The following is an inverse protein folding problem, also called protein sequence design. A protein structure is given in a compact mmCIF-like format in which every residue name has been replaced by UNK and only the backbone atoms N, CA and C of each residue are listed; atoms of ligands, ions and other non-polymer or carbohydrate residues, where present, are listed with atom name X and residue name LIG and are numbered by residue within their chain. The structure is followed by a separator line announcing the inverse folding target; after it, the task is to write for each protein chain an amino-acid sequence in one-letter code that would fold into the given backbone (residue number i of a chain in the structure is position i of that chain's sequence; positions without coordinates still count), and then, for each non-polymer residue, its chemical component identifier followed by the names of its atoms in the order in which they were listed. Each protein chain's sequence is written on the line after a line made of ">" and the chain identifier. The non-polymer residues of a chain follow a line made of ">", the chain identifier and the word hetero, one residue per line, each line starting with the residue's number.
data_IF_930139469524
#
_entry.id   IF_930139469524
#
_cell.length_a   1.000
_cell.length_b   1.000
_cell.length_c   1.000
_cell.angle_alpha   90.00
_cell.angle_beta   90.00
_cell.angle_gamma   90.00
#
_symmetry.space_group_name_H-M   'P 1'
#
loop_
_entity.id
_entity.type
_entity.pdbx_description
1 polymer ?
#
# COMPACT_ATOMS: atom_id res chain seq x y z
N UNK A 1 13.06 15.93 -25.73
CA UNK A 1 14.02 16.11 -25.12
C UNK A 1 14.59 14.63 -24.56
N UNK A 2 16.03 14.75 -25.46
CA UNK A 2 16.98 13.74 -24.87
C UNK A 2 17.36 14.04 -23.56
N UNK A 3 16.77 13.36 -22.29
CA UNK A 3 17.64 14.06 -21.14
C UNK A 3 18.82 13.68 -20.97
N UNK A 4 19.25 12.57 -20.96
CA UNK A 4 20.39 11.85 -20.55
C UNK A 4 21.56 12.65 -21.28
N UNK A 5 21.31 12.91 -22.68
CA UNK A 5 21.97 14.05 -23.33
C UNK A 5 22.23 15.50 -23.08
N UNK A 6 20.86 15.84 -22.19
CA UNK A 6 21.19 17.33 -21.66
C UNK A 6 21.67 17.48 -20.33
N UNK A 7 21.78 16.33 -19.76
CA UNK A 7 22.51 16.38 -18.45
C UNK A 7 23.90 15.91 -18.32
N UNK A 8 24.73 14.80 -19.43
CA UNK A 8 25.60 15.15 -19.81
C UNK A 8 26.77 16.26 -20.84
N UNK A 9 25.69 16.74 -21.50
CA UNK A 9 26.43 18.12 -21.88
C UNK A 9 26.70 19.40 -21.07
N UNK A 10 25.92 18.86 -19.67
CA UNK A 10 26.00 19.87 -18.64
C UNK A 10 26.85 19.62 -17.88
N UNK A 11 27.60 18.39 -17.64
CA UNK A 11 28.43 18.07 -17.43
C UNK A 11 28.20 17.52 -15.68
N UNK A 12 26.92 16.66 -15.69
CA UNK A 12 26.41 15.73 -15.00
C UNK A 12 26.97 14.62 -15.25
N UNK A 13 27.68 13.67 -14.49
CA UNK A 13 28.58 12.44 -14.56
C UNK A 13 27.85 11.73 -14.94
N UNK A 14 28.51 10.21 -15.78
CA UNK A 14 27.54 9.41 -16.13
C UNK A 14 28.00 8.30 -14.69
N UNK A 15 28.57 7.93 -14.14
CA UNK A 15 28.26 7.60 -12.94
C UNK A 15 27.07 7.88 -11.92
N UNK A 16 26.87 9.16 -11.93
CA UNK A 16 25.74 9.82 -10.94
C UNK A 16 24.74 8.96 -11.96
N UNK A 17 24.60 9.03 -13.26
CA UNK A 17 23.13 8.73 -14.14
C UNK A 17 23.00 7.29 -14.06
N UNK A 18 23.81 6.85 -13.88
CA UNK A 18 23.96 5.06 -13.68
C UNK A 18 23.73 4.95 -12.56
N UNK A 19 23.92 5.73 -10.87
CA UNK A 19 23.07 5.28 -9.69
C UNK A 19 21.84 5.54 -10.00
N UNK A 20 21.77 7.20 -10.79
CA UNK A 20 20.31 7.04 -10.79
C UNK A 20 18.68 5.89 -11.80
N UNK A 21 19.67 5.05 -12.52
CA UNK A 21 19.01 3.92 -13.13
C UNK A 21 18.88 2.96 -11.87
N UNK A 22 19.88 2.80 -10.95
CA UNK A 22 19.72 1.80 -9.50
C UNK A 22 18.75 2.34 -8.66
N UNK A 23 18.71 3.74 -8.21
CA UNK A 23 18.12 3.98 -7.13
C UNK A 23 16.55 3.99 -7.32
N UNK A 24 16.10 3.65 -6.62
CA UNK A 24 14.64 2.99 -6.67
C UNK A 24 13.61 4.11 -5.41
N UNK A 25 12.73 4.24 -6.02
CA UNK A 25 11.48 5.48 -5.08
C UNK A 25 11.07 4.62 -4.03
N UNK A 26 11.68 5.03 -2.87
CA UNK A 26 10.52 4.37 -1.69
C UNK A 26 9.00 4.91 -1.52
N UNK A 27 8.00 4.45 -0.84
CA UNK A 27 7.08 5.38 -0.05
C UNK A 27 6.91 5.47 1.33
N UNK A 28 6.26 6.53 1.77
CA UNK A 28 6.20 6.67 3.10
C UNK A 28 4.37 6.26 3.77
N UNK A 29 3.63 5.58 2.73
CA UNK A 29 2.03 5.20 2.88
C UNK A 29 1.96 4.14 4.36
N UNK A 30 2.96 3.81 4.21
CA UNK A 30 2.66 3.01 6.04
C UNK A 30 2.84 4.15 7.14
N UNK A 31 4.15 4.94 6.60
CA UNK A 31 4.52 5.74 7.87
C UNK A 31 3.56 6.34 8.61
N UNK A 32 2.72 7.54 8.26
CA UNK A 32 1.65 7.55 9.03
C UNK A 32 0.85 6.78 10.11
N UNK A 33 0.85 5.47 9.79
CA UNK A 33 0.39 4.05 10.97
C UNK A 33 1.34 4.62 12.34
N UNK A 34 2.36 5.03 12.57
CA UNK A 34 3.38 4.58 13.29
C UNK A 34 4.48 5.95 13.48
N UNK A 35 4.19 7.01 13.02
CA UNK A 35 4.81 8.04 13.27
C UNK A 35 3.79 9.20 13.55
N UNK A 36 4.22 10.08 13.98
CA UNK A 36 3.41 11.49 14.69
C UNK A 36 4.00 12.63 13.97
N UNK A 37 3.29 13.44 13.53
CA UNK A 37 3.84 14.82 13.34
C UNK A 37 4.03 15.58 14.33
N UNK A 38 5.08 16.26 15.00
CA UNK A 38 5.16 16.69 16.26
C UNK A 38 5.43 18.02 15.87
N UNK A 39 5.78 18.95 14.51
CA UNK A 39 5.74 20.00 14.12
C UNK A 39 4.27 20.45 13.49
N UNK A 40 3.80 21.22 13.96
CA UNK A 40 2.48 22.64 13.06
C UNK A 40 3.46 23.32 12.52
N UNK A 41 5.10 24.44 13.03
CA UNK A 41 5.62 25.36 12.69
C UNK A 41 6.41 24.79 11.86
N UNK A 42 5.70 25.11 10.37
CA UNK A 42 6.91 24.76 9.11
C UNK A 42 8.33 25.70 8.92
N UNK A 43 9.43 25.05 9.64
CA UNK A 43 10.56 25.87 9.09
C UNK A 43 11.19 25.51 7.52
N UNK A 44 11.73 26.61 7.10
CA UNK A 44 12.59 26.76 6.02
C UNK A 44 14.21 26.24 6.13
N UNK A 45 14.42 24.90 5.70
CA UNK A 45 15.68 24.75 5.70
C UNK A 45 16.30 23.85 4.89
N UNK A 46 17.53 24.00 4.77
CA UNK A 46 18.42 23.14 3.60
C UNK A 46 18.18 21.81 3.82
N UNK A 47 17.63 21.00 3.14
CA UNK A 47 17.65 19.67 3.09
C UNK A 47 19.05 18.38 2.10
N UNK A 48 19.47 17.86 2.50
CA UNK A 48 20.71 17.43 1.13
C UNK A 48 19.31 16.33 0.73
N UNK A 49 19.35 16.75 -0.73
CA UNK A 49 18.94 15.94 -1.51
C UNK A 49 19.00 14.62 -1.39
N UNK A 50 20.13 13.88 -1.16
CA UNK A 50 20.47 12.51 -0.86
C UNK A 50 19.78 11.84 -0.34
N UNK A 51 19.41 12.83 0.62
CA UNK A 51 18.35 12.23 2.05
C UNK A 51 16.48 12.28 1.46
N UNK A 52 16.15 12.28 0.38
CA UNK A 52 15.36 12.16 -0.24
C UNK A 52 14.85 11.14 -0.34
N UNK A 53 13.94 10.61 0.06
CA UNK A 53 13.73 9.03 -1.21
C UNK A 53 12.53 8.62 -2.12
N UNK A 54 11.67 9.73 -1.87
CA UNK A 54 10.37 9.48 -2.59
C UNK A 54 9.64 10.67 -3.01
N UNK A 55 9.02 10.76 -3.51
CA UNK A 55 7.99 12.10 -4.52
C UNK A 55 6.65 11.43 -3.95
N UNK A 56 5.58 12.67 -4.06
CA UNK A 56 4.72 12.72 -3.39
C UNK A 56 3.74 11.53 -4.22
N UNK A 57 2.63 10.76 -3.57
CA UNK A 57 2.12 9.68 -3.70
C UNK A 57 1.01 9.94 -4.85
N UNK A 58 0.51 10.83 -5.39
CA UNK A 58 0.13 11.37 -6.82
C UNK A 58 1.40 11.40 -7.88
N UNK A 59 2.50 11.52 -7.54
CA UNK A 59 3.69 12.13 -8.71
C UNK A 59 4.29 10.77 -8.76
N UNK A 60 4.97 9.80 -7.63
CA UNK A 60 6.38 9.13 -7.27
C UNK A 60 5.56 7.77 -7.23
N UNK A 61 5.87 7.04 -7.56
CA UNK A 61 5.62 5.17 -7.63
C UNK A 61 6.77 4.47 -7.08
N UNK A 62 6.64 3.86 -5.83
CA UNK A 62 7.70 2.92 -5.58
C UNK A 62 8.03 1.64 -6.09
N UNK A 63 9.53 1.24 -5.97
CA UNK A 63 10.60 0.20 -6.66
C UNK A 63 10.90 1.05 -8.12
N UNK A 64 9.93 1.90 -8.75
CA UNK A 64 10.75 2.64 -10.05
C UNK A 64 11.98 3.27 -9.66
N UNK A 65 12.50 3.52 -10.70
CA UNK A 65 14.13 4.34 -10.61
C UNK A 65 13.83 5.79 -10.81
N UNK A 66 14.12 6.89 -9.63
CA UNK A 66 14.28 8.25 -10.65
C UNK A 66 14.52 8.68 -12.01
N UNK A 67 15.30 8.33 -12.27
CA UNK A 67 15.39 7.95 -14.05
C UNK A 67 14.44 7.52 -14.46
N UNK A 68 13.50 6.44 -14.10
CA UNK A 68 11.68 5.79 -15.04
C UNK A 68 10.94 7.14 -14.54
N UNK A 69 11.18 7.89 -13.39
CA UNK A 69 10.51 9.11 -13.32
C UNK A 69 10.28 10.35 -14.32
N UNK A 70 12.06 10.34 -14.34
CA UNK A 70 12.64 11.45 -15.63
C UNK A 70 11.95 11.04 -17.06
N UNK A 71 12.42 9.72 -17.24
CA UNK A 71 11.68 9.61 -18.56
C UNK A 71 9.97 9.28 -18.79
N UNK A 72 9.42 9.76 -17.59
CA UNK A 72 7.98 9.51 -17.18
C UNK A 72 7.24 8.30 -17.92
N UNK A 73 8.22 7.15 -17.34
CA UNK A 73 7.92 5.63 -17.31
C UNK A 73 7.15 5.21 -16.24
N UNK A 74 7.14 5.80 -15.63
CA UNK A 74 6.34 5.50 -13.46
C UNK A 74 6.14 6.85 -13.42
N UNK A 75 5.19 6.94 -12.22
CA UNK A 75 4.20 7.60 -11.66
C UNK A 75 3.45 8.80 -12.60
N UNK A 76 2.82 10.07 -11.99
CA UNK A 76 2.52 10.71 -13.15
C UNK A 76 3.14 12.45 -12.95
N UNK A 77 4.41 12.53 -13.83
CA UNK A 77 5.27 13.35 -13.65
C UNK A 77 4.69 14.44 -15.34
N UNK A 78 4.26 15.37 -14.63
CA UNK A 78 3.93 16.14 -15.86
C UNK A 78 4.86 16.80 -16.35
N UNK A 79 5.15 16.84 -18.01
CA UNK A 79 6.09 16.53 -18.90
C UNK A 79 6.70 18.42 -19.35
N UNK A 80 5.42 19.06 -19.08
CA UNK A 80 5.91 20.76 -19.25
C UNK A 80 6.46 21.31 -18.47
N UNK A 81 6.40 20.99 -17.21
CA UNK A 81 7.31 21.14 -16.22
C UNK A 81 8.89 20.81 -15.99
N UNK A 82 8.72 19.28 -16.72
CA UNK A 82 10.13 19.06 -17.02
C UNK A 82 10.92 20.13 -18.01
N UNK A 83 10.42 20.44 -19.33
CA UNK A 83 10.53 21.20 -20.42
C UNK A 83 11.17 22.68 -19.49
N UNK A 84 10.81 23.01 -18.68
CA UNK A 84 10.64 24.44 -17.80
C UNK A 84 11.90 24.88 -17.21
N UNK A 85 12.56 23.15 -16.58
CA UNK A 85 13.69 23.59 -15.73
C UNK A 85 15.04 22.49 -16.61
N UNK A 86 14.84 22.48 -17.89
CA UNK A 86 15.41 21.94 -18.49
C UNK A 86 16.12 23.37 -19.68
N UNK A 87 15.23 23.84 -19.41
CA UNK A 87 15.43 25.09 -20.53
C UNK A 87 16.17 26.23 -19.80
N UNK A 88 15.72 26.59 -18.21
CA UNK A 88 16.77 26.95 -16.59
C UNK A 88 18.10 26.14 -17.06
N UNK A 89 18.50 25.00 -16.87
CA UNK A 89 19.61 24.03 -17.13
C UNK A 89 20.11 24.62 -18.34
N UNK A 90 19.99 24.39 -19.70
CA UNK A 90 20.33 25.20 -20.30
C UNK A 90 20.84 26.72 -20.90
N UNK A 91 20.35 27.63 -20.18
CA UNK A 91 20.37 28.67 -19.78
C UNK A 91 21.01 29.34 -18.59
N UNK A 92 21.99 28.34 -17.56
CA UNK A 92 22.70 28.63 -17.02
C UNK A 92 23.96 27.79 -16.92
N UNK A 93 24.93 27.97 -16.22
CA UNK A 93 25.82 26.96 -15.74
C UNK A 93 25.57 25.52 -14.55
N UNK A 94 25.69 24.46 -14.61
CA UNK A 94 25.54 23.40 -14.00
C UNK A 94 25.42 23.80 -12.43
N UNK A 95 26.57 24.17 -11.95
CA UNK A 95 26.88 25.02 -10.45
C UNK A 95 25.91 25.81 -10.14
N UNK A 96 25.62 26.92 -10.57
CA UNK A 96 24.71 28.00 -10.89
C UNK A 96 23.32 27.41 -10.72
N UNK A 97 22.63 26.48 -11.24
CA UNK A 97 21.75 25.60 -11.68
C UNK A 97 21.10 24.69 -10.40
N UNK A 98 22.17 23.96 -9.73
CA UNK A 98 22.63 23.31 -7.76
C UNK A 98 22.32 24.39 -7.41
N UNK A 99 23.19 25.21 -7.18
CA UNK A 99 23.26 26.46 -5.70
C UNK A 99 21.55 27.01 -6.22
N UNK A 100 20.90 27.10 -7.17
CA UNK A 100 19.46 27.32 -7.53
C UNK A 100 18.53 26.96 -6.18
N UNK A 101 18.54 25.76 -6.23
CA UNK A 101 17.96 24.82 -5.42
C UNK A 101 17.51 25.03 -3.83
N UNK A 102 18.69 25.56 -3.28
CA UNK A 102 18.72 25.96 -1.89
C UNK A 102 18.65 27.54 -1.94
N UNK A 103 18.60 28.50 -3.01
CA UNK A 103 18.24 29.58 -2.87
C UNK A 103 16.61 30.25 -2.58
N UNK A 104 16.76 31.83 -2.25
CA UNK A 104 15.76 32.47 -1.83
C UNK A 104 14.61 32.67 -2.76
N UNK A 105 15.31 32.94 -4.14
CA UNK A 105 14.33 32.41 -5.67
C UNK A 105 13.86 31.61 -6.02
N UNK A 106 14.01 30.58 -5.49
CA UNK A 106 13.82 28.76 -5.99
C UNK A 106 12.31 29.17 -4.76
N UNK A 107 11.30 28.03 -5.04
CA UNK A 107 10.43 28.61 -4.14
C UNK A 107 10.39 27.13 -3.18
N UNK A 108 10.42 27.26 -2.28
CA UNK A 108 10.71 25.67 -0.85
C UNK A 108 9.76 24.63 -0.93
N UNK A 109 10.19 23.29 -1.73
CA UNK A 109 9.63 22.10 -1.81
C UNK A 109 8.89 22.13 -0.01
N UNK A 110 7.90 20.64 -0.20
CA UNK A 110 7.30 20.72 1.00
C UNK A 110 7.56 19.10 1.13
N UNK A 111 8.25 18.75 2.24
CA UNK A 111 9.11 17.40 2.76
C UNK A 111 8.14 17.09 4.43
N UNK A 112 7.97 15.90 3.85
CA UNK A 112 7.97 14.84 5.58
C UNK A 112 9.34 14.20 5.75
N UNK A 113 9.73 14.03 7.28
CA UNK A 113 10.99 13.87 7.78
C UNK A 113 10.62 12.87 8.91
N UNK A 114 11.04 12.23 8.18
CA UNK A 114 11.37 10.46 9.30
C UNK A 114 11.92 10.17 10.19
N UNK A 115 12.30 10.70 11.30
CA UNK A 115 13.30 11.12 12.18
C UNK A 115 14.28 9.99 12.39
N UNK A 116 13.57 8.56 12.36
CA UNK A 116 13.83 7.34 12.66
C UNK A 116 14.84 6.68 11.40
N UNK A 117 14.49 6.80 10.58
CA UNK A 117 14.98 6.49 9.13
C UNK A 117 16.08 7.30 9.04
N UNK A 118 15.69 8.69 9.63
CA UNK A 118 16.64 10.00 8.69
C UNK A 118 15.94 9.98 7.43
N UNK A 119 15.07 10.23 6.56
CA UNK A 119 14.80 10.13 5.40
C UNK A 119 13.91 11.18 4.91
N UNK A 120 13.64 11.92 3.97
CA UNK A 120 12.19 12.90 3.30
C UNK A 120 11.74 12.32 2.32
N UNK A 121 10.54 12.86 2.15
CA UNK A 121 9.64 12.34 1.44
C UNK A 121 8.56 13.81 0.83
N UNK A 122 8.68 13.62 -0.87
CA UNK A 122 7.77 14.98 -1.02
C UNK A 122 6.15 14.66 -0.31
N UNK A 123 5.73 15.67 0.14
CA UNK A 123 4.38 15.74 1.25
C UNK A 123 3.02 15.63 -0.52
N UNK A 124 3.30 17.47 -1.06
CA UNK A 124 2.36 17.67 -1.69
C UNK A 124 3.08 18.32 -2.79
N UNK A 125 3.42 19.39 -2.81
CA UNK A 125 4.23 20.59 -3.99
C UNK A 125 5.92 20.40 -3.72
N UNK A 126 6.28 20.20 -4.90
CA UNK A 126 7.68 20.73 -5.01
C UNK A 126 8.69 18.93 -5.48
N UNK A 127 7.14 18.16 -6.05
CA UNK A 127 7.99 16.81 -6.97
C UNK A 127 9.04 16.91 -8.15
N UNK A 128 8.46 17.77 -9.33
CA UNK A 128 9.65 18.06 -10.11
C UNK A 128 11.12 18.92 -9.95
N UNK A 129 10.52 19.62 -8.64
CA UNK A 129 11.92 20.11 -8.24
C UNK A 129 13.12 19.28 -8.00
N UNK A 130 12.09 18.43 -7.19
CA UNK A 130 13.07 17.42 -6.33
C UNK A 130 13.55 16.94 -6.91
N UNK A 131 13.01 16.08 -8.51
CA UNK A 131 13.00 15.12 -8.96
C UNK A 131 14.40 15.54 -10.21
N UNK A 132 14.42 17.52 -10.29
CA UNK A 132 15.49 18.07 -11.44
C UNK A 132 16.70 17.98 -10.36
N UNK A 133 16.08 17.99 -8.88
CA UNK A 133 17.61 18.12 -8.03
C UNK A 133 18.69 17.30 -8.11
N UNK A 134 17.59 15.86 -7.63
CA UNK A 134 17.82 14.72 -7.77
C UNK A 134 19.35 14.29 -9.36
N UNK A 135 18.33 14.79 -9.88
CA UNK A 135 18.80 14.41 -11.60
C UNK A 135 20.54 15.07 -12.16
N UNK A 136 20.28 16.17 -11.08
CA UNK A 136 21.61 17.10 -11.47
C UNK A 136 22.29 17.09 -10.17
N UNK A 137 22.47 16.31 -9.66
CA UNK A 137 22.96 16.03 -8.44
C UNK A 137 23.54 17.15 -7.32
N UNK A 138 22.18 17.99 -7.08
CA UNK A 138 22.52 19.57 -6.51
C UNK A 138 22.50 18.65 -4.55
N UNK A 139 23.17 18.97 -3.94
CA UNK A 139 23.51 18.82 -3.01
C UNK A 139 22.22 19.05 -1.77
N UNK A 140 21.80 20.55 -1.64
CA UNK A 140 20.55 20.75 -1.25
C UNK A 140 19.35 21.15 -1.60
N UNK A 141 18.68 20.89 -1.41
CA UNK A 141 17.05 21.81 -1.73
C UNK A 141 16.47 23.07 -0.67
N UNK A 142 15.96 24.20 -0.67
CA UNK A 142 15.29 24.81 0.50
C UNK A 142 13.96 23.66 0.38
N UNK A 143 13.59 23.43 1.41
CA UNK A 143 12.61 22.66 1.94
C UNK A 143 11.61 23.41 3.29
N UNK A 144 10.16 23.29 3.16
CA UNK A 144 9.22 23.41 4.34
C UNK A 144 9.22 22.14 5.21
N UNK A 145 9.86 21.49 5.78
CA UNK A 145 9.73 20.36 6.62
C UNK A 145 8.95 20.23 7.89
N UNK A 146 7.73 19.35 7.78
CA UNK A 146 7.26 18.58 8.73
C UNK A 146 7.60 17.01 9.23
N UNK A 147 8.39 17.85 10.73
CA UNK A 147 8.84 16.19 11.23
C UNK A 147 8.12 15.60 12.01
N UNK A 148 8.22 13.90 11.39
CA UNK A 148 7.23 12.99 11.73
C UNK A 148 8.29 12.23 13.15
N UNK A 149 8.11 11.79 14.56
CA UNK A 149 8.52 11.16 15.28
C UNK A 149 8.11 9.79 15.35
N UNK A 150 8.58 9.12 15.24
CA UNK A 150 8.59 7.33 15.28
C UNK A 150 7.75 7.14 16.82
N UNK A 151 7.01 6.58 17.09
CA UNK A 151 6.24 6.23 18.08
C UNK A 151 6.33 4.58 18.05
N UNK A 152 7.30 4.01 18.86
CA UNK A 152 7.20 2.47 18.97
C UNK A 152 6.18 1.69 19.23
N UNK A 153 4.80 2.13 20.29
CA UNK A 153 4.24 1.84 20.37
C UNK A 153 3.13 1.42 19.01
N UNK A 154 3.10 2.51 18.65
CA UNK A 154 2.15 2.77 17.34
C UNK A 154 2.50 1.63 16.04
N UNK A 155 3.65 1.66 16.26
CA UNK A 155 4.82 0.66 15.46
C UNK A 155 4.28 -1.06 16.12
N UNK A 156 4.42 -1.18 17.12
CA UNK A 156 3.69 -2.56 17.25
C UNK A 156 2.67 -2.80 17.68
N UNK A 157 1.73 -2.13 17.01
CA UNK A 157 -0.06 -2.45 17.41
C UNK A 157 0.00 -2.35 15.70
N UNK A 158 0.76 -1.56 15.13
CA UNK A 158 0.60 -1.66 13.89
C UNK A 158 1.08 -3.56 12.94
N UNK A 159 1.89 -3.49 13.70
CA UNK A 159 2.22 -5.05 13.23
C UNK A 159 1.93 -6.44 13.70
N UNK A 160 1.09 -6.09 14.20
CA UNK A 160 -0.11 -6.92 15.13
C UNK A 160 -0.98 -6.88 14.46
N UNK A 161 -1.77 -5.55 14.16
CA UNK A 161 -2.71 -5.80 12.60
C UNK A 161 -2.53 -6.17 11.69
N UNK A 162 -0.95 -6.18 11.03
CA UNK A 162 -0.61 -6.56 10.28
C UNK A 162 -0.57 -8.09 10.01
N UNK A 163 -0.36 -8.68 10.94
CA UNK A 163 0.22 -10.07 11.27
C UNK A 163 -1.30 -10.75 11.37
N UNK A 164 -2.81 -10.20 12.05
CA UNK A 164 -3.77 -10.25 11.53
C UNK A 164 -4.10 -10.37 9.91
N UNK A 165 -4.30 -9.59 9.32
CA UNK A 165 -4.08 -9.40 7.94
C UNK A 165 -3.57 -10.23 7.04
N UNK A 166 -2.19 -10.52 7.32
CA UNK A 166 -1.46 -11.48 6.85
C UNK A 166 -1.90 -13.36 6.70
N UNK A 167 -2.63 -13.50 8.21
CA UNK A 167 -3.36 -14.14 8.11
C UNK A 167 -4.87 -14.44 7.48
N UNK A 168 -5.45 -13.60 8.16
CA UNK A 168 -7.11 -13.67 7.33
C UNK A 168 -6.12 -13.95 5.73
N UNK A 169 -5.53 -12.86 5.06
CA UNK A 169 -5.10 -13.20 3.67
C UNK A 169 -5.46 -14.76 3.20
N UNK A 170 -4.34 -15.49 4.13
CA UNK A 170 -4.19 -16.61 3.95
C UNK A 170 -5.33 -17.60 4.00
N UNK A 171 -6.52 -17.24 4.43
CA UNK A 171 -7.25 -17.90 4.75
C UNK A 171 -8.07 -17.61 3.74
N UNK A 172 -8.13 -16.71 3.14
CA UNK A 172 -9.00 -16.19 2.08
C UNK A 172 -8.49 -16.86 0.81
N UNK A 173 -7.33 -17.34 0.79
CA UNK A 173 -6.66 -17.58 -0.67
C UNK A 173 -7.03 -19.61 -0.43
N UNK A 174 -6.62 -19.70 0.90
CA UNK A 174 -6.66 -21.24 0.85
C UNK A 174 -8.46 -21.70 0.71
N UNK A 175 -9.41 -20.63 1.13
CA UNK A 175 -10.76 -21.14 0.62
C UNK A 175 -10.92 -20.54 -0.70
N UNK A 176 -9.94 -20.47 -1.30
CA UNK A 176 -9.98 -19.98 -2.78
C UNK A 176 -11.01 -18.99 -3.34
N UNK A 177 -10.88 -18.12 -2.15
CA UNK A 177 -11.80 -16.55 -2.80
C UNK A 177 -10.69 -15.46 -3.19
N UNK A 178 -11.23 -14.00 -3.50
CA UNK A 178 -10.18 -13.39 -3.87
C UNK A 178 -10.89 -12.00 -2.97
N UNK A 179 -9.94 -11.54 -2.70
CA UNK A 179 -10.55 -10.42 -1.47
C UNK A 179 -10.11 -8.69 -2.56
N UNK A 180 -11.94 -7.99 -3.09
CA UNK A 180 -11.55 -6.98 -3.98
C UNK A 180 -10.32 -5.59 -3.42
N UNK A 181 -9.68 -5.19 -4.10
CA UNK A 181 -8.86 -3.89 -3.60
C UNK A 181 -9.32 -2.97 -3.90
N UNK A 182 -9.76 -1.68 -3.13
CA UNK A 182 -10.32 -0.72 -3.35
C UNK A 182 -11.08 -0.18 -1.77
N UNK A 183 -11.84 0.79 -2.02
CA UNK A 183 -12.47 2.21 -1.36
C UNK A 183 -13.54 0.97 -0.15
N UNK A 184 -13.38 -0.68 -0.61
CA UNK A 184 -14.33 -1.28 -0.01
C UNK A 184 -13.69 -2.90 0.51
N UNK A 185 -12.40 -2.23 1.21
CA UNK A 185 -11.63 -3.72 1.74
C UNK A 185 -12.54 -4.24 2.56
N UNK A 186 -12.69 -6.16 2.37
CA UNK A 186 -13.46 -6.84 2.97
C UNK A 186 -14.91 -7.60 2.35
N UNK A 187 -14.62 -7.09 0.92
CA UNK A 187 -15.71 -7.76 -0.09
C UNK A 187 -14.32 -8.87 -0.49
N UNK A 188 -15.54 -10.34 0.01
CA UNK A 188 -15.02 -11.49 -0.48
C UNK A 188 -15.81 -12.10 -1.69
N UNK A 189 -14.73 -12.54 -2.87
CA UNK A 189 -15.39 -12.85 -4.19
C UNK A 189 -15.09 -14.26 -4.35
N UNK A 190 -15.56 -14.49 -5.44
CA UNK A 190 -15.01 -15.47 -6.41
C UNK A 190 -15.56 -15.53 -7.39
N UNK A 191 -14.28 -15.67 -8.86
CA UNK A 191 -14.44 -15.23 -10.07
C UNK A 191 -15.92 -13.99 -10.51
N UNK A 192 -15.41 -12.83 -9.55
CA UNK A 192 -16.01 -11.87 -9.62
C UNK A 192 -17.57 -12.17 -8.86
N UNK A 193 -18.00 -12.77 -8.48
CA UNK A 193 -19.38 -13.44 -7.56
C UNK A 193 -19.04 -12.54 -5.99
N UNK A 194 -20.03 -11.70 -5.66
CA UNK A 194 -20.06 -11.64 -4.24
C UNK A 194 -20.38 -12.54 -3.24
N UNK A 195 -19.27 -13.00 -2.40
CA UNK A 195 -19.85 -14.44 -1.28
C UNK A 195 -20.12 -13.68 0.03
N UNK A 196 -19.59 -13.08 0.45
CA UNK A 196 -19.93 -11.90 1.60
C UNK A 196 -19.00 -10.29 1.25
N UNK A 197 -19.95 -9.47 2.25
CA UNK A 197 -19.40 -8.44 2.50
C UNK A 197 -19.42 -7.87 3.99
N UNK A 198 -18.28 -7.65 4.23
CA UNK A 198 -18.16 -7.09 5.79
C UNK A 198 -16.38 -6.51 5.82
N UNK A 199 -17.07 -4.68 5.39
CA UNK A 199 -15.99 -3.95 5.46
C UNK A 199 -15.12 -3.78 6.20
N UNK A 200 -14.10 -3.60 6.55
CA UNK A 200 -13.22 -3.42 7.88
C UNK A 200 -13.41 -2.00 8.42
N UNK A 201 -13.15 -1.70 9.38
CA UNK A 201 -13.16 -0.74 10.03
C UNK A 201 -12.13 0.30 9.48
N UNK A 202 -11.74 1.25 9.84
CA UNK A 202 -10.68 1.74 9.44
C UNK A 202 -9.91 2.35 10.61
N UNK A 203 -8.66 1.73 11.36
CA UNK A 203 -7.82 2.43 11.96
C UNK A 203 -6.74 3.82 11.80
N UNK A 204 -7.68 4.62 12.23
CA UNK A 204 -6.90 6.08 12.36
C UNK A 204 -5.80 6.69 12.96
N UNK A 205 -6.17 5.68 14.58
CA UNK A 205 -4.89 5.90 15.49
C UNK A 205 -4.98 4.36 16.01
N UNK A 206 -3.09 4.26 15.91
CA UNK A 206 -3.37 3.01 16.29
C UNK A 206 -2.63 2.71 17.55
N UNK A 207 -3.21 3.72 18.70
CA UNK A 207 -2.82 3.84 20.00
C UNK A 207 -4.44 3.44 20.61
N UNK A 208 -5.58 3.73 19.75
CA UNK A 208 -7.01 3.52 20.32
C UNK A 208 -7.57 2.11 20.06
N UNK A 209 -7.53 1.33 21.22
CA UNK A 209 -7.61 0.10 21.23
C UNK A 209 -9.19 0.10 21.17
N UNK A 210 -10.12 0.72 21.34
CA UNK A 210 -11.43 0.51 20.70
C UNK A 210 -11.43 0.21 19.04
N UNK A 211 -10.79 1.49 18.57
CA UNK A 211 -10.63 0.98 17.19
C UNK A 211 -10.05 -0.04 16.56
N UNK A 212 -8.91 -0.38 17.17
CA UNK A 212 -8.14 -1.77 17.01
C UNK A 212 -8.96 -2.71 17.89
N UNK A 213 -9.84 -3.02 18.74
CA UNK A 213 -10.80 -3.92 18.79
C UNK A 213 -12.12 -4.29 17.70
N UNK A 214 -12.13 -3.10 17.58
CA UNK A 214 -13.67 -2.94 16.59
C UNK A 214 -13.26 -3.96 15.50
N UNK A 215 -11.65 -3.21 14.80
CA UNK A 215 -11.01 -4.18 13.87
C UNK A 215 -10.73 -5.80 13.96
N UNK A 216 -10.25 -5.85 15.31
CA UNK A 216 -10.54 -7.54 15.33
C UNK A 216 -11.70 -8.13 15.13
N UNK A 217 -12.65 -7.26 15.74
CA UNK A 217 -14.07 -8.51 15.98
C UNK A 217 -14.70 -8.59 14.00
N UNK A 218 -13.90 -6.97 13.43
CA UNK A 218 -14.73 -7.72 12.08
C UNK A 218 -13.96 -8.23 11.04
N UNK A 219 -12.71 -8.70 11.32
CA UNK A 219 -11.53 -9.84 10.87
C UNK A 219 -12.24 -11.19 11.20
N UNK A 220 -12.40 -11.36 12.54
CA UNK A 220 -12.96 -12.51 13.47
C UNK A 220 -14.15 -12.97 12.78
N UNK A 221 -15.50 -12.34 12.28
CA UNK A 221 -16.70 -12.44 12.00
C UNK A 221 -16.06 -12.43 10.59
N UNK A 222 -15.76 -12.09 9.76
CA UNK A 222 -15.38 -12.87 8.53
C UNK A 222 -14.70 -13.66 8.41
N UNK A 223 -13.71 -14.45 9.27
CA UNK A 223 -12.97 -15.62 9.61
C UNK A 223 -13.88 -16.76 9.94
N UNK A 224 -15.24 -16.63 11.01
CA UNK A 224 -15.87 -17.55 11.34
C UNK A 224 -16.78 -17.61 10.06
N UNK A 225 -17.11 -16.51 9.30
CA UNK A 225 -17.90 -17.07 7.90
C UNK A 225 -17.59 -17.87 6.78
N UNK A 226 -16.07 -17.35 6.61
CA UNK A 226 -15.17 -18.20 6.13
C UNK A 226 -15.16 -20.03 6.44
N UNK A 227 -14.95 -19.92 7.90
CA UNK A 227 -14.99 -21.05 8.49
C UNK A 227 -16.65 -22.20 8.68
N UNK A 228 -16.99 -21.53 8.37
CA UNK A 228 -18.63 -22.43 8.58
C UNK A 228 -18.99 -22.42 6.92
N UNK A 229 -18.68 -21.65 6.19
CA UNK A 229 -18.98 -22.00 4.47
C UNK A 229 -17.60 -23.27 4.33
N UNK A 230 -16.96 -23.36 4.69
CA UNK A 230 -15.97 -24.64 4.30
C UNK A 230 -16.20 -25.44 5.12
N UNK A 231 -16.73 -25.85 6.56
CA UNK A 231 -17.41 -27.28 7.19
C UNK A 231 -18.74 -27.31 6.52
N UNK A 232 -19.30 -26.21 6.15
CA UNK A 232 -20.30 -26.77 5.59
C UNK A 232 -19.57 -27.50 4.29
N UNK A 233 -19.15 -27.20 3.26
CA UNK A 233 -18.78 -27.56 2.06
C UNK A 233 -18.22 -29.12 1.96
N UNK A 234 -17.09 -29.23 3.24
CA UNK A 234 -16.55 -30.12 3.74
C UNK A 234 -17.50 -31.77 3.94
N UNK A 235 -18.44 -31.46 5.20
CA UNK A 235 -19.48 -32.01 5.86
C UNK A 235 -20.30 -32.68 4.27
N UNK A 236 -20.22 -32.36 3.49
CA UNK A 236 -20.83 -32.76 2.65
C UNK A 236 -20.42 -33.00 1.14
N UNK A 237 -18.99 -32.66 1.30
CA UNK A 237 -18.06 -33.11 0.87
C UNK A 237 -17.70 -34.82 -0.22
N UNK A 238 -18.50 -35.69 0.19
CA UNK A 238 -18.42 -36.92 0.10
C UNK A 238 -19.83 -37.57 -0.60
N UNK A 239 -20.83 -36.56 -0.99
CA UNK A 239 -22.38 -36.62 -1.53
C UNK A 239 -21.94 -36.47 -3.00
N UNK A 240 -22.11 -36.79 -4.04
CA UNK A 240 -22.16 -36.40 -5.45
C UNK A 240 -22.93 -35.23 -5.44
N UNK A 241 -22.14 -34.40 -6.37
CA UNK A 241 -22.46 -32.80 -6.55
C UNK A 241 -24.48 -32.38 -6.79
N UNK A 242 -24.99 -33.08 -7.99
CA UNK A 242 -26.17 -33.34 -8.29
C UNK A 242 -26.74 -33.75 -7.20
N UNK A 243 -26.49 -34.40 -5.62
CA UNK A 243 -27.61 -34.78 -4.77
C UNK A 243 -26.78 -33.36 -3.67
N UNK A 244 -25.59 -33.31 -3.15
CA UNK A 244 -25.02 -31.84 -2.36
C UNK A 244 -26.12 -30.62 -3.00
N UNK A 245 -26.70 -30.11 -3.87
CA UNK A 245 -27.18 -29.23 -4.56
C UNK A 245 -28.16 -29.38 -4.14
N UNK A 246 -29.22 -30.42 -4.17
CA UNK A 246 -30.79 -30.46 -3.73
C UNK A 246 -30.62 -30.43 -2.06
N UNK A 247 -29.71 -30.81 -1.68
CA UNK A 247 -30.05 -30.75 -0.38
C UNK A 247 -29.65 -29.54 0.12
N UNK A 248 -28.98 -28.97 -0.45
CA UNK A 248 -28.33 -27.34 -0.01
C UNK A 248 -29.96 -26.66 -0.14
N UNK A 249 -30.62 -26.73 -1.26
CA UNK A 249 -31.98 -26.12 -1.17
C UNK A 249 -32.79 -26.68 -0.80
N UNK A 250 -32.53 -27.90 -0.08
CA UNK A 250 -33.75 -28.24 1.10
C UNK A 250 -33.75 -27.73 2.34
N UNK A 251 -32.22 -27.46 2.92
CA UNK A 251 -31.78 -27.13 3.88
C UNK A 251 -32.09 -25.66 4.25
N UNK A 252 -32.08 -24.90 3.30
CA UNK A 252 -32.63 -23.36 3.41
C UNK A 252 -34.00 -22.98 3.58
N UNK A 253 -34.56 -23.39 2.89
CA UNK A 253 -36.46 -24.26 3.38
C UNK A 253 -36.41 -23.99 5.04
N UNK A 254 -35.75 -24.76 5.78
CA UNK A 254 -35.58 -25.19 6.85
C UNK A 254 -34.82 -24.84 8.23
N UNK A 255 -34.23 -24.01 8.01
CA UNK A 255 -32.74 -22.78 8.47
C UNK A 255 -33.08 -21.66 9.27
N UNK A 256 -32.48 -21.25 10.28
CA UNK A 256 -32.21 -19.97 10.47
C UNK A 256 -31.70 -18.90 9.47
N UNK A 257 -31.89 -17.68 10.00
CA UNK A 257 -31.85 -16.95 8.77
C UNK A 257 -29.49 -16.69 8.52
N UNK A 258 -29.05 -17.12 9.65
CA UNK A 258 -27.63 -16.97 9.00
C UNK A 258 -27.02 -18.31 8.50
N UNK A 259 -27.78 -19.33 8.70
CA UNK A 259 -27.73 -21.03 8.40
C UNK A 259 -27.88 -20.53 7.05
N UNK A 260 -29.38 -20.14 6.76
CA UNK A 260 -29.81 -20.55 5.38
C UNK A 260 -28.85 -19.39 4.54
N UNK A 261 -28.15 -18.20 5.03
CA UNK A 261 -26.97 -17.66 4.33
C UNK A 261 -26.10 -18.21 3.37
N UNK A 262 -25.63 -18.75 4.80
CA UNK A 262 -24.49 -20.25 4.39
C UNK A 262 -25.03 -21.19 3.27
N UNK A 263 -26.00 -21.43 3.28
CA UNK A 263 -26.23 -22.60 2.14
C UNK A 263 -26.85 -22.00 0.81
N UNK A 264 -27.14 -20.60 0.90
CA UNK A 264 -27.67 -20.05 -0.10
C UNK A 264 -26.31 -19.72 -1.01
N UNK A 265 -25.18 -19.27 -0.32
CA UNK A 265 -23.43 -18.86 -0.63
C UNK A 265 -23.11 -20.01 -1.03
N UNK A 266 -23.71 -21.57 -0.62
CA UNK A 266 -22.91 -22.46 -1.26
C UNK A 266 -23.51 -22.99 -2.21
N UNK A 267 -24.91 -23.40 -2.51
CA UNK A 267 -25.38 -23.48 -3.80
C UNK A 267 -25.09 -22.45 -4.86
N UNK A 268 -24.79 -21.11 -5.03
CA UNK A 268 -24.75 -20.21 -5.81
C UNK A 268 -22.49 -20.57 -6.04
N UNK A 269 -22.02 -20.63 -5.18
CA UNK A 269 -20.83 -21.21 -5.37
C UNK A 269 -20.47 -22.46 -6.29
N UNK A 270 -21.12 -23.33 -5.68
CA UNK A 270 -21.27 -24.68 -5.94
C UNK A 270 -21.68 -25.05 -7.76
N UNK A 271 -22.45 -23.99 -7.99
CA UNK A 271 -23.16 -23.42 -9.33
C UNK A 271 -21.66 -22.74 -9.99
N UNK A 272 -21.02 -21.67 -9.60
CA UNK A 272 -20.02 -20.99 -10.20
C UNK A 272 -18.56 -22.14 -10.41
N UNK A 273 -18.60 -23.38 -9.84
CA UNK A 273 -17.60 -24.40 -9.55
C UNK A 273 -16.43 -24.43 -8.46
N UNK A 274 -17.20 -23.84 -7.71
CA UNK A 274 -16.05 -23.10 -6.72
C UNK A 274 -15.32 -24.86 -5.94
N UNK A 275 -14.20 -24.73 -5.70
CA UNK A 275 -13.58 -25.88 -4.69
C UNK A 275 -12.77 -25.05 -3.96
N UNK A 276 -12.54 -25.10 -2.70
CA UNK A 276 -11.19 -24.50 -2.12
C UNK A 276 -9.87 -25.24 -2.17
N UNK A 277 -8.80 -24.34 -1.72
CA UNK A 277 -7.93 -25.32 -2.65
C UNK A 277 -7.03 -25.69 -1.20
N UNK A 278 -7.62 -26.70 -0.56
CA UNK A 278 -6.89 -27.25 0.57
C UNK A 278 -7.83 -28.63 0.54
N UNK A 279 -7.32 -29.53 1.05
CA UNK A 279 -8.17 -30.95 1.22
C UNK A 279 -8.68 -30.74 2.65
N UNK A 280 -9.38 -31.47 3.02
CA UNK A 280 -10.70 -32.00 4.27
C UNK A 280 -9.56 -32.35 5.50
N UNK A 281 -8.32 -33.11 5.25
CA UNK A 281 -7.67 -33.53 6.19
C UNK A 281 -6.79 -32.29 6.20
N UNK A 282 -6.16 -31.36 5.71
CA UNK A 282 -5.67 -30.30 5.90
C UNK A 282 -6.26 -28.97 6.68
N UNK A 283 -7.28 -28.68 5.96
CA UNK A 283 -8.57 -28.26 6.77
C UNK A 283 -8.86 -27.88 7.89
N UNK A 284 -8.78 -29.50 8.72
CA UNK A 284 -9.17 -29.68 9.99
C UNK A 284 -7.95 -29.30 10.67
N UNK A 285 -6.39 -29.69 10.40
CA UNK A 285 -5.47 -28.92 10.74
C UNK A 285 -5.08 -27.59 10.96
N UNK A 286 -5.67 -26.95 9.40
CA UNK A 286 -5.65 -25.19 10.08
C UNK A 286 -6.60 -24.80 10.85
N UNK A 287 -7.54 -25.25 10.68
CA UNK A 287 -8.65 -24.97 11.67
C UNK A 287 -7.90 -24.91 13.09
N UNK A 288 -7.86 -25.96 13.43
CA UNK A 288 -7.16 -26.16 15.02
C UNK A 288 -6.06 -25.39 15.27
N UNK A 289 -4.92 -24.52 14.11
CA UNK A 289 -3.88 -23.97 14.21
C UNK A 289 -4.99 -22.28 14.33
N UNK A 290 -5.87 -22.09 13.92
CA UNK A 290 -6.69 -20.97 13.63
C UNK A 290 -6.86 -20.31 14.84
N UNK A 291 -7.89 -21.11 15.80
CA UNK A 291 -8.19 -21.45 17.36
C UNK A 291 -7.27 -20.77 18.01
N UNK A 292 -5.54 -20.81 17.78
CA UNK A 292 -4.89 -20.83 18.78
C UNK A 292 -4.45 -19.36 18.39
N UNK A 293 -4.89 -18.58 17.55
CA UNK A 293 -4.85 -17.02 17.59
C UNK A 293 -5.26 -16.66 18.74
N UNK A 294 -5.03 -16.24 19.49
CA UNK A 294 -5.46 -15.60 20.63
C UNK A 294 -5.73 -13.78 19.76
N UNK A 295 -6.47 -13.61 19.21
CA UNK A 295 -7.76 -12.16 18.90
C UNK A 295 -7.71 -11.46 19.87
#
# INVERSE_FOLDING_TARGET
>A
MDIKKTLLDAGVSEEHLSFLLEDKLKNDKSFKCFFECIDQQRENQLVPVKKIKGLSRLRGEAGFSWWDHALRKAGNIAGNRLEENDKRLQSTTLDEFRISFGSNNFPAVELNYYNKFDEYYVSSDGNHRTLWAKLVDADNIKARVYNYKYNPIKHESYKRIQGILSDYTKLVHVANFEMKEGIKEGELEYNGWPVYSLKFPNIYDYLNEEQISNFKNYVYKNIKMIENIMDRYFKFSKIPDKWRMKLFKLLINHLNNENEYIYENLVTLQEQGWVPNISVKDWKKLKSELLKFNF
#
